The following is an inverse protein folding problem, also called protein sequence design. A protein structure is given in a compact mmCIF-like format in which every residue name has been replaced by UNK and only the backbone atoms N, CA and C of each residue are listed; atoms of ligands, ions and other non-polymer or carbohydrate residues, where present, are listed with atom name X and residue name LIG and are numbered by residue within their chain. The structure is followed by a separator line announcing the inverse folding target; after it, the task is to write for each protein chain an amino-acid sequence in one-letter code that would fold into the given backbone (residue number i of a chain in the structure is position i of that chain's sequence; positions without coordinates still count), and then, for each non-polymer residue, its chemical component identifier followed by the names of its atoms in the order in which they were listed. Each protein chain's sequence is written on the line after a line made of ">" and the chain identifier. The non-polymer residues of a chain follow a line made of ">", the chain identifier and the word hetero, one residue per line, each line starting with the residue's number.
data_IF_911379062713
#
_entry.id   IF_911379062713
#
_cell.length_a   1.000
_cell.length_b   1.000
_cell.length_c   1.000
_cell.angle_alpha   90.00
_cell.angle_beta   90.00
_cell.angle_gamma   90.00
#
_symmetry.space_group_name_H-M   'P 1'
#
loop_
_entity.id
_entity.type
_entity.pdbx_description
1 polymer ?
#
# COMPACT_ATOMS: atom_id res chain seq x y z
N UNK A 1 0.84 72.37 9.11
CA UNK A 1 2.00 71.43 8.98
C UNK A 1 1.87 70.46 7.99
N UNK A 2 2.51 70.97 6.67
CA UNK A 2 2.09 69.85 5.28
C UNK A 2 2.34 68.80 4.98
N UNK A 3 1.60 67.84 5.46
CA UNK A 3 1.43 66.81 5.66
C UNK A 3 1.48 65.53 4.55
N UNK A 4 1.78 66.59 3.15
CA UNK A 4 1.81 65.98 2.12
C UNK A 4 3.93 65.53 1.75
N UNK A 5 4.63 65.55 2.48
CA UNK A 5 5.68 65.22 2.49
C UNK A 5 5.91 64.44 2.98
N UNK A 6 5.26 63.65 4.41
CA UNK A 6 5.39 63.10 5.16
C UNK A 6 4.33 61.48 4.69
N UNK A 7 2.89 61.72 3.84
CA UNK A 7 2.58 60.55 3.12
C UNK A 7 3.18 60.41 1.93
N UNK A 8 3.90 61.16 1.27
CA UNK A 8 5.39 60.57 -0.15
C UNK A 8 6.43 59.81 0.27
N UNK A 9 6.77 60.25 2.08
CA UNK A 9 8.13 58.97 2.15
C UNK A 9 7.19 57.71 2.71
N UNK A 10 5.95 57.62 3.30
CA UNK A 10 5.22 56.23 3.13
C UNK A 10 5.00 55.68 2.48
N UNK A 11 4.80 56.17 1.43
CA UNK A 11 4.03 55.53 0.13
C UNK A 11 5.40 54.97 -0.48
N UNK A 12 6.48 55.36 -0.44
CA UNK A 12 7.94 55.05 -0.81
C UNK A 12 8.27 53.99 0.30
N UNK A 13 8.51 53.94 0.83
CA UNK A 13 8.90 52.91 2.08
C UNK A 13 8.15 51.13 1.86
N UNK A 14 6.21 51.79 1.76
CA UNK A 14 6.11 50.51 1.25
C UNK A 14 6.23 50.12 0.01
N UNK A 15 6.48 50.74 -1.19
CA UNK A 15 6.63 50.23 -2.31
C UNK A 15 7.66 49.86 -2.37
N UNK A 16 8.90 50.05 -1.83
CA UNK A 16 10.60 49.44 -1.69
C UNK A 16 10.13 48.27 -1.12
N UNK A 17 9.27 48.02 0.13
CA UNK A 17 9.04 46.51 0.73
C UNK A 17 8.09 45.83 -0.11
N UNK A 18 7.44 46.48 -0.55
CA UNK A 18 6.43 45.52 -1.83
C UNK A 18 7.51 45.04 -3.02
N UNK A 19 8.74 45.94 -3.48
CA UNK A 19 9.15 45.02 -4.55
C UNK A 19 10.42 44.31 -3.77
N UNK A 20 10.61 44.37 -2.56
CA UNK A 20 11.34 43.32 -2.23
C UNK A 20 11.30 42.04 -1.78
N UNK A 21 9.91 42.27 -1.59
CA UNK A 21 8.54 41.18 -1.35
C UNK A 21 8.57 40.12 -2.75
N UNK A 22 7.84 40.72 -3.74
CA UNK A 22 8.12 40.55 -5.15
C UNK A 22 8.91 39.53 -5.44
N UNK A 23 10.12 40.36 -5.52
CA UNK A 23 11.58 39.61 -5.81
C UNK A 23 11.71 38.42 -5.02
N UNK A 24 11.84 38.21 -3.42
CA UNK A 24 11.98 37.53 -3.32
C UNK A 24 10.99 36.25 -2.98
N UNK A 25 9.72 36.27 -3.50
CA UNK A 25 8.93 35.41 -4.71
C UNK A 25 9.05 34.85 -5.40
N UNK A 26 10.14 35.62 -6.10
CA UNK A 26 10.30 35.29 -7.83
C UNK A 26 11.69 34.46 -7.76
N UNK A 27 12.27 35.07 -6.76
CA UNK A 27 13.74 34.03 -6.47
C UNK A 27 13.51 32.60 -5.94
N UNK A 28 12.85 32.74 -4.90
CA UNK A 28 12.16 31.77 -4.22
C UNK A 28 11.43 30.49 -5.05
N UNK A 29 10.59 31.32 -6.14
CA UNK A 29 10.12 30.31 -7.66
C UNK A 29 10.59 29.74 -8.08
N UNK A 30 11.91 30.25 -8.87
CA UNK A 30 13.13 30.33 -9.55
C UNK A 30 14.14 28.89 -9.16
N UNK A 31 14.38 29.38 -7.91
CA UNK A 31 14.98 28.43 -6.94
C UNK A 31 14.15 26.81 -6.81
N UNK A 32 13.19 26.78 -6.34
CA UNK A 32 12.57 25.82 -6.22
C UNK A 32 11.73 25.05 -7.90
N UNK A 33 11.71 25.58 -8.68
CA UNK A 33 11.82 25.18 -10.17
C UNK A 33 13.67 24.68 -10.68
N UNK A 34 14.80 25.58 -10.34
CA UNK A 34 15.95 25.15 -10.78
C UNK A 34 15.98 23.25 -9.80
N UNK A 35 16.05 23.39 -8.48
CA UNK A 35 15.82 22.46 -7.79
C UNK A 35 15.17 21.28 -8.83
N UNK A 36 13.98 21.58 -8.67
CA UNK A 36 13.10 20.20 -9.60
C UNK A 36 13.79 19.93 -10.50
N UNK A 37 14.26 20.85 -11.48
CA UNK A 37 14.66 20.32 -12.94
C UNK A 37 15.82 19.45 -12.59
N UNK A 38 16.92 19.78 -11.32
CA UNK A 38 17.88 18.94 -11.17
C UNK A 38 17.32 17.89 -10.92
N UNK A 39 16.96 17.89 -9.71
CA UNK A 39 16.28 16.21 -9.38
C UNK A 39 16.05 15.29 -10.60
N UNK A 40 15.04 16.15 -11.63
CA UNK A 40 14.65 15.33 -12.57
C UNK A 40 15.51 14.94 -13.42
N UNK A 41 16.90 15.57 -13.98
CA UNK A 41 17.89 15.63 -14.83
C UNK A 41 18.38 14.64 -14.35
N UNK A 42 18.50 14.59 -13.08
CA UNK A 42 19.58 13.29 -11.92
C UNK A 42 18.61 11.93 -12.13
N UNK A 43 17.38 12.27 -12.02
CA UNK A 43 16.68 10.70 -12.50
C UNK A 43 16.46 10.18 -13.63
N UNK A 44 16.09 10.87 -14.88
CA UNK A 44 16.61 10.55 -16.28
C UNK A 44 17.70 10.07 -16.18
N UNK A 45 18.89 10.34 -15.96
CA UNK A 45 19.95 10.15 -16.38
C UNK A 45 20.26 8.96 -15.44
N UNK A 46 20.59 8.26 -14.35
CA UNK A 46 19.92 7.20 -13.49
C UNK A 46 19.37 5.99 -14.57
N UNK A 47 18.18 6.48 -14.76
CA UNK A 47 17.01 5.71 -15.34
C UNK A 47 17.86 4.86 -16.53
N UNK A 48 18.56 6.20 -17.44
CA UNK A 48 19.06 5.12 -18.74
C UNK A 48 20.43 4.79 -18.36
N UNK A 49 21.05 5.07 -17.57
CA UNK A 49 22.20 4.12 -17.00
C UNK A 49 21.88 2.99 -16.59
N UNK A 50 20.70 2.87 -15.45
CA UNK A 50 19.96 1.23 -15.28
C UNK A 50 19.48 0.77 -16.61
N UNK A 51 18.87 1.47 -17.72
CA UNK A 51 18.33 0.81 -18.61
C UNK A 51 19.24 0.44 -19.66
N UNK A 52 20.17 1.47 -19.93
CA UNK A 52 21.55 0.53 -20.09
C UNK A 52 22.50 -0.66 -20.06
N UNK A 53 22.47 -0.26 -18.67
CA UNK A 53 23.24 -1.64 -17.98
C UNK A 53 22.22 -2.93 -18.49
N UNK A 54 20.55 -2.86 -18.41
CA UNK A 54 20.13 -4.01 -18.11
C UNK A 54 20.04 -4.38 -19.92
N UNK A 55 20.42 -3.60 -21.24
CA UNK A 55 20.39 -3.73 -22.38
C UNK A 55 21.52 -4.93 -22.97
N UNK A 56 22.71 -4.17 -21.67
CA UNK A 56 24.20 -4.57 -21.79
C UNK A 56 23.84 -6.13 -21.30
N UNK A 57 23.39 -6.51 -20.40
CA UNK A 57 22.95 -7.80 -19.90
C UNK A 57 21.54 -8.63 -20.85
N UNK A 58 21.37 -8.41 -21.63
CA UNK A 58 20.48 -9.09 -22.73
C UNK A 58 21.58 -10.16 -23.49
N UNK A 59 21.24 -11.34 -23.20
CA UNK A 59 22.43 -12.50 -23.50
C UNK A 59 21.55 -12.17 -25.51
N UNK A 60 23.41 -11.95 -26.17
CA UNK A 60 22.99 -11.91 -27.49
C UNK A 60 22.30 -12.88 -27.92
N UNK A 61 21.41 -12.64 -29.22
CA UNK A 61 20.53 -13.70 -29.77
C UNK A 61 21.60 -14.45 -30.95
N UNK A 62 21.86 -15.52 -30.48
CA UNK A 62 22.48 -16.52 -31.55
C UNK A 62 21.14 -16.96 -32.54
N UNK A 63 21.29 -16.72 -33.28
CA UNK A 63 20.60 -17.12 -34.73
C UNK A 63 20.57 -18.78 -34.89
N UNK A 64 19.38 -19.19 -35.81
CA UNK A 64 19.25 -20.19 -36.11
C UNK A 64 20.04 -21.55 -36.20
N UNK A 65 19.92 -22.69 -36.12
CA UNK A 65 18.99 -23.74 -36.58
C UNK A 65 19.11 -24.41 -35.93
N UNK A 66 17.98 -26.21 -36.46
CA UNK A 66 16.50 -26.34 -36.32
C UNK A 66 15.96 -27.50 -35.49
N UNK A 67 14.55 -27.45 -35.82
CA UNK A 67 13.78 -28.36 -35.00
C UNK A 67 14.04 -29.67 -34.85
N UNK A 68 14.15 -30.35 -33.45
CA UNK A 68 12.97 -31.26 -33.30
C UNK A 68 13.52 -31.42 -31.31
N UNK A 69 12.38 -31.59 -30.97
CA UNK A 69 11.64 -32.03 -29.78
C UNK A 69 10.63 -31.51 -28.76
N UNK A 70 9.36 -32.33 -28.70
CA UNK A 70 8.68 -32.03 -27.83
C UNK A 70 8.91 -32.18 -26.36
N UNK A 71 9.79 -30.74 -25.32
CA UNK A 71 9.65 -30.84 -24.32
C UNK A 71 8.53 -30.10 -24.25
N UNK A 72 7.53 -29.98 -23.78
CA UNK A 72 6.59 -29.78 -22.43
C UNK A 72 7.17 -28.74 -22.04
N UNK A 73 7.66 -27.23 -22.10
CA UNK A 73 7.92 -26.40 -21.32
C UNK A 73 6.97 -26.52 -20.28
N UNK A 74 7.33 -27.14 -19.12
CA UNK A 74 6.40 -27.22 -17.94
C UNK A 74 6.65 -25.34 -17.86
N UNK A 75 5.36 -24.53 -18.19
CA UNK A 75 5.26 -23.14 -17.69
C UNK A 75 5.47 -23.31 -16.18
N UNK A 76 6.50 -22.91 -15.53
CA UNK A 76 6.48 -22.68 -14.33
C UNK A 76 5.57 -21.18 -13.48
N UNK A 77 3.95 -21.36 -13.59
CA UNK A 77 3.48 -20.03 -13.32
C UNK A 77 3.54 -19.67 -12.11
N UNK A 78 4.39 -18.43 -11.61
CA UNK A 78 4.90 -17.63 -10.43
C UNK A 78 3.47 -17.85 -9.88
N UNK A 79 3.70 -17.86 -8.35
CA UNK A 79 2.46 -17.75 -7.59
C UNK A 79 1.93 -16.59 -7.02
N UNK A 80 0.58 -16.61 -7.59
CA UNK A 80 -0.11 -15.51 -7.47
C UNK A 80 -0.10 -14.54 -6.09
N UNK A 81 -0.67 -15.32 -5.09
CA UNK A 81 -0.55 -14.47 -4.23
C UNK A 81 0.82 -13.63 -3.49
N UNK A 82 2.03 -14.40 -4.29
CA UNK A 82 3.52 -13.58 -3.73
C UNK A 82 2.91 -11.84 -4.45
N UNK A 83 2.69 -11.86 -5.28
CA UNK A 83 2.20 -10.40 -6.15
C UNK A 83 1.27 -9.64 -5.50
N UNK A 84 0.47 -9.85 -4.87
CA UNK A 84 -0.85 -9.25 -3.98
C UNK A 84 -0.96 -8.31 -2.78
N UNK A 85 0.04 -7.87 -2.28
CA UNK A 85 0.53 -6.42 -1.85
C UNK A 85 -0.12 -5.14 -2.68
N UNK A 86 -0.57 -4.39 -2.27
CA UNK A 86 -0.75 -2.92 -2.39
C UNK A 86 -2.12 -3.10 -3.62
N UNK A 87 -2.93 -4.21 -4.15
CA UNK A 87 -4.32 -4.45 -4.58
C UNK A 87 -5.17 -3.60 -3.81
N UNK A 88 -6.08 -3.02 -4.41
CA UNK A 88 -6.87 -1.93 -3.72
C UNK A 88 -7.42 -3.45 -3.22
N UNK A 89 -8.51 -4.36 -3.53
CA UNK A 89 -9.22 -5.28 -2.96
C UNK A 89 -8.50 -6.00 -1.78
N UNK A 90 -7.46 -6.42 -2.17
CA UNK A 90 -6.26 -6.95 -0.81
C UNK A 90 -6.09 -6.22 0.31
N UNK A 91 -6.73 -4.92 0.37
CA UNK A 91 -6.30 -4.20 1.79
C UNK A 91 -7.32 -4.38 2.66
N UNK A 92 -7.32 -4.43 4.08
CA UNK A 92 -8.07 -4.49 5.23
C UNK A 92 -9.11 -3.13 5.13
N UNK A 93 -9.78 -3.74 5.05
CA UNK A 93 -11.07 -2.39 5.38
C UNK A 93 -11.57 -2.12 6.76
N UNK A 94 -11.17 -0.85 7.12
CA UNK A 94 -11.46 -0.37 8.84
C UNK A 94 -12.65 0.00 8.74
N UNK A 95 -13.20 0.85 7.31
CA UNK A 95 -14.64 1.11 7.44
C UNK A 95 -16.19 0.54 8.10
N UNK A 96 -15.56 -1.02 8.14
CA UNK A 96 -16.31 -2.07 8.81
C UNK A 96 -16.52 -1.69 10.15
N UNK A 97 -15.40 -1.16 10.72
CA UNK A 97 -15.53 -0.85 12.40
C UNK A 97 -16.42 0.28 12.76
N UNK A 98 -16.65 1.12 11.55
CA UNK A 98 -17.83 2.33 11.90
C UNK A 98 -19.28 1.68 10.94
N UNK A 99 -19.64 1.09 10.55
CA UNK A 99 -20.32 0.81 9.99
C UNK A 99 -21.14 -0.56 10.75
N UNK A 100 -20.62 -1.51 10.64
CA UNK A 100 -20.79 -2.64 11.45
C UNK A 100 -19.99 -3.75 12.53
N UNK A 101 -20.12 -2.74 13.41
CA UNK A 101 -19.00 -3.08 14.79
C UNK A 101 -19.18 -4.45 15.19
N UNK A 102 -20.16 -4.89 15.35
CA UNK A 102 -21.04 -6.00 16.07
C UNK A 102 -21.14 -7.32 15.05
N UNK A 103 -21.10 -7.00 14.15
CA UNK A 103 -20.97 -8.18 12.27
C UNK A 103 -19.62 -8.67 12.56
N UNK A 104 -18.56 -7.94 12.86
CA UNK A 104 -17.16 -8.53 12.66
C UNK A 104 -16.30 -8.39 13.93
N UNK A 105 -16.99 -9.42 14.99
CA UNK A 105 -16.12 -9.31 16.10
C UNK A 105 -14.84 -10.02 16.07
N UNK A 106 -14.12 -9.00 16.65
CA UNK A 106 -12.80 -9.86 16.73
C UNK A 106 -11.86 -9.02 15.52
N UNK A 107 -12.89 -7.85 14.64
CA UNK A 107 -11.87 -7.19 13.50
C UNK A 107 -10.76 -5.79 14.34
N UNK A 108 -11.19 -5.11 15.50
CA UNK A 108 -9.93 -4.49 16.01
C UNK A 108 -9.00 -5.03 16.50
N UNK A 109 -8.99 -6.39 17.01
CA UNK A 109 -8.02 -7.29 17.53
C UNK A 109 -7.04 -7.47 16.10
N UNK A 110 -7.51 -8.18 15.39
CA UNK A 110 -7.16 -8.54 13.96
C UNK A 110 -6.32 -7.22 13.41
N UNK A 111 -6.96 -5.89 13.30
CA UNK A 111 -6.11 -5.17 12.76
C UNK A 111 -4.77 -4.28 13.68
N UNK A 112 -5.08 -4.40 14.78
CA UNK A 112 -4.36 -4.47 16.11
C UNK A 112 -2.90 -5.27 15.78
N UNK A 113 -3.24 -6.45 15.78
CA UNK A 113 -2.38 -7.67 15.02
C UNK A 113 -1.52 -7.39 13.90
N UNK A 114 -2.17 -7.22 13.23
CA UNK A 114 -1.91 -6.92 11.74
C UNK A 114 -1.02 -5.43 11.68
N UNK A 115 -1.08 -5.03 12.28
CA UNK A 115 0.03 -3.44 12.48
C UNK A 115 1.07 -3.78 12.89
N UNK A 116 1.12 -4.71 14.50
CA UNK A 116 1.71 -5.13 15.10
C UNK A 116 2.74 -6.36 14.15
N UNK A 117 2.29 -7.14 13.16
CA UNK A 117 2.73 -7.41 12.22
C UNK A 117 3.73 -7.09 11.23
N UNK A 118 3.14 -5.94 10.92
CA UNK A 118 3.49 -5.18 9.41
C UNK A 118 5.19 -4.43 10.70
N UNK A 119 4.74 -3.77 11.22
CA UNK A 119 6.20 -2.72 11.88
C UNK A 119 6.41 -2.92 13.08
N UNK A 120 5.87 -3.76 13.41
CA UNK A 120 6.04 -4.28 15.14
C UNK A 120 8.11 -4.29 14.90
N UNK A 121 8.71 -4.57 14.59
CA UNK A 121 10.03 -4.52 14.07
C UNK A 121 10.92 -3.62 13.53
N UNK A 122 9.71 -2.23 13.16
CA UNK A 122 10.63 -0.85 12.54
C UNK A 122 11.45 -0.41 13.75
N UNK A 123 12.45 -0.08 13.88
CA UNK A 123 13.06 0.86 15.04
C UNK A 123 12.12 1.65 15.82
N UNK A 124 11.55 3.09 15.09
CA UNK A 124 10.66 3.83 15.10
C UNK A 124 9.13 3.08 15.86
N UNK A 125 9.14 1.69 15.69
CA UNK A 125 7.21 1.52 15.80
C UNK A 125 7.41 1.59 17.67
N UNK A 126 6.65 1.79 18.35
CA UNK A 126 6.36 1.95 19.91
C UNK A 126 6.59 0.54 20.15
N UNK A 127 7.57 0.06 21.53
CA UNK A 127 7.65 -1.14 22.18
C UNK A 127 6.01 -1.01 22.66
N UNK A 128 5.45 -0.19 23.65
CA UNK A 128 4.24 -0.12 23.88
C UNK A 128 3.04 -1.32 22.98
N UNK A 129 2.30 -2.25 24.08
CA UNK A 129 1.63 -3.26 23.75
C UNK A 129 0.06 -2.77 23.05
N UNK A 130 0.00 -1.19 23.78
CA UNK A 130 -1.22 -0.75 23.39
C UNK A 130 -1.07 0.41 22.23
N UNK A 131 -0.46 0.97 21.93
CA UNK A 131 0.34 2.09 20.53
C UNK A 131 -0.89 1.33 19.33
N UNK A 132 -0.88 0.04 19.16
CA UNK A 132 -1.61 -0.41 17.96
C UNK A 132 -3.10 -0.16 18.08
N UNK A 133 -4.22 -0.62 19.32
CA UNK A 133 -4.93 -0.01 19.36
C UNK A 133 -5.13 1.08 19.61
N UNK A 134 -4.68 2.19 20.23
CA UNK A 134 -4.71 3.25 20.60
C UNK A 134 -4.93 4.47 18.51
N UNK A 135 -4.30 3.92 17.88
CA UNK A 135 -3.75 3.97 16.59
C UNK A 135 -4.96 3.65 16.14
N UNK A 136 -5.16 2.59 16.14
CA UNK A 136 -6.70 2.44 15.16
C UNK A 136 -7.87 2.80 15.95
N UNK A 137 -8.09 3.12 16.61
CA UNK A 137 -9.17 4.03 17.54
C UNK A 137 -9.26 5.53 16.84
N UNK A 138 -7.90 6.27 16.86
CA UNK A 138 -7.57 7.35 16.66
C UNK A 138 -7.97 7.50 15.13
N UNK A 139 -7.63 6.30 14.19
CA UNK A 139 -8.10 6.31 13.01
C UNK A 139 -9.93 6.63 12.69
N UNK A 140 -10.28 5.46 13.42
CA UNK A 140 -11.39 5.60 13.31
C UNK A 140 -12.51 6.74 13.81
N UNK A 141 -11.77 7.53 14.72
CA UNK A 141 -12.16 9.31 15.38
C UNK A 141 -12.42 10.00 14.05
N UNK A 142 -10.99 9.42 12.84
CA UNK A 142 -10.67 10.63 12.05
C UNK A 142 -11.77 10.07 11.14
N UNK A 143 -12.31 9.51 10.76
CA UNK A 143 -13.19 8.79 10.04
C UNK A 143 -14.92 8.83 10.24
N UNK A 144 -14.93 8.87 11.12
CA UNK A 144 -15.91 8.42 12.03
C UNK A 144 -17.44 8.92 11.50
N UNK A 145 -17.37 10.26 10.87
CA UNK A 145 -18.06 11.69 10.09
C UNK A 145 -17.98 11.97 8.93
N UNK A 146 -16.75 11.54 8.33
CA UNK A 146 -16.93 11.59 6.93
C UNK A 146 -17.38 11.65 5.72
N UNK A 147 -17.70 12.25 5.32
CA UNK A 147 -18.92 12.08 3.71
C UNK A 147 -17.71 11.17 2.62
N UNK A 148 -16.35 11.48 2.74
CA UNK A 148 -15.56 11.48 1.96
C UNK A 148 -14.73 11.40 2.41
N UNK A 149 -13.72 9.96 3.42
CA UNK A 149 -12.80 9.52 3.59
C UNK A 149 -11.55 10.43 3.28
N UNK A 150 -10.48 11.29 4.10
CA UNK A 150 -9.52 11.77 3.35
C UNK A 150 -8.58 10.55 3.65
N UNK A 151 -7.78 10.68 2.20
CA UNK A 151 -6.58 10.02 2.38
C UNK A 151 -5.44 10.10 3.48
N UNK A 152 -5.02 8.80 4.08
CA UNK A 152 -4.17 8.78 5.12
C UNK A 152 -2.96 9.42 5.38
N UNK A 153 -2.46 10.15 4.05
CA UNK A 153 -1.22 10.84 4.63
C UNK A 153 -1.91 12.36 5.32
N UNK A 154 -3.21 12.94 4.80
CA UNK A 154 -3.89 13.88 5.48
C UNK A 154 -4.08 13.91 6.85
N UNK A 155 -4.30 12.34 7.39
CA UNK A 155 -4.71 12.50 8.57
C UNK A 155 -3.96 13.31 9.63
N UNK A 156 -3.74 13.80 10.80
CA UNK A 156 -3.54 14.61 11.70
C UNK A 156 -4.14 14.05 12.94
N UNK A 157 -2.87 13.80 13.76
CA UNK A 157 -2.98 13.13 15.14
C UNK A 157 -2.72 14.29 16.47
N UNK A 158 -3.69 14.81 17.63
CA UNK A 158 -3.30 15.61 18.24
C UNK A 158 -1.94 15.17 19.01
N UNK A 159 -1.71 13.83 19.06
CA UNK A 159 -0.43 13.18 19.62
C UNK A 159 0.73 13.18 18.90
N UNK A 160 1.84 14.29 19.04
CA UNK A 160 2.84 14.46 18.36
C UNK A 160 3.46 12.89 17.75
N UNK A 161 3.75 12.22 18.86
CA UNK A 161 4.23 11.28 19.21
C UNK A 161 3.86 9.89 18.14
N UNK A 162 2.36 10.02 18.24
CA UNK A 162 1.68 9.19 17.42
C UNK A 162 1.46 9.50 16.05
N UNK A 163 1.85 10.81 15.50
CA UNK A 163 1.64 11.42 14.35
C UNK A 163 3.04 11.25 13.74
N UNK A 164 4.25 11.44 14.17
CA UNK A 164 5.61 11.17 13.85
C UNK A 164 5.18 9.65 13.29
N UNK A 165 5.20 8.40 14.36
CA UNK A 165 5.00 7.26 14.00
C UNK A 165 3.82 7.24 12.57
N UNK A 166 2.89 7.05 12.43
CA UNK A 166 2.06 7.15 11.61
C UNK A 166 2.45 7.85 10.68
N UNK A 167 3.33 9.26 10.65
CA UNK A 167 3.58 9.47 8.99
C UNK A 167 5.12 8.46 8.68
N UNK A 168 5.54 8.22 9.03
CA UNK A 168 6.43 6.60 8.75
C UNK A 168 6.01 6.12 8.25
N UNK A 169 4.80 5.51 9.07
CA UNK A 169 3.71 4.10 8.40
C UNK A 169 3.39 4.53 7.06
N UNK A 170 2.99 5.80 6.99
CA UNK A 170 1.63 6.36 5.53
C UNK A 170 3.35 6.29 4.40
N UNK A 171 4.29 7.06 4.82
CA UNK A 171 5.31 6.79 3.33
C UNK A 171 5.87 5.33 3.42
N UNK A 172 6.25 4.90 4.34
CA UNK A 172 6.55 3.31 3.93
C UNK A 172 8.01 3.32 3.67
N UNK A 173 8.53 2.10 2.96
CA UNK A 173 10.06 2.11 2.49
C UNK A 173 9.99 2.10 1.04
N UNK A 174 10.85 2.50 0.29
CA UNK A 174 11.01 2.37 -1.19
C UNK A 174 11.10 0.85 -0.98
N UNK A 175 12.01 -0.47 -0.93
CA UNK A 175 12.05 -1.63 -0.67
C UNK A 175 11.25 -2.54 0.28
N UNK A 176 10.11 -2.95 0.00
CA UNK A 176 9.82 -3.83 1.06
C UNK A 176 8.89 -5.12 1.00
N UNK A 177 9.46 -5.94 1.28
CA UNK A 177 9.30 -7.50 1.15
C UNK A 177 8.48 -7.83 2.86
N UNK A 178 7.43 -8.49 2.36
CA UNK A 178 6.53 -8.96 3.74
C UNK A 178 7.10 -10.45 4.23
N UNK A 179 7.42 -10.99 3.21
CA UNK A 179 7.85 -12.53 3.58
C UNK A 179 9.29 -12.44 3.84
N UNK A 180 10.16 -11.85 3.63
CA UNK A 180 11.54 -11.54 4.02
C UNK A 180 11.38 -10.56 5.11
N UNK A 181 10.57 -10.24 5.72
CA UNK A 181 10.70 -8.97 7.01
C UNK A 181 11.81 -7.94 6.40
N UNK A 182 11.76 -7.42 5.24
CA UNK A 182 12.62 -6.41 4.94
C UNK A 182 12.35 -5.09 4.45
N UNK A 183 12.15 -4.21 4.79
CA UNK A 183 11.38 -2.95 4.89
C UNK A 183 10.09 -2.75 5.70
N UNK A 184 9.45 -1.89 5.47
CA UNK A 184 7.91 -1.96 6.01
C UNK A 184 6.83 -1.51 4.91
N UNK A 185 5.74 -1.58 4.81
CA UNK A 185 4.87 -1.15 3.44
C UNK A 185 4.62 -0.10 3.88
N UNK A 186 4.28 0.94 2.72
CA UNK A 186 3.04 1.80 3.35
C UNK A 186 1.87 1.50 3.98
N UNK A 187 0.90 2.17 4.76
CA UNK A 187 -0.13 1.83 5.22
C UNK A 187 -1.08 1.77 4.01
N UNK A 188 -1.20 2.71 3.33
CA UNK A 188 -2.41 2.43 2.46
C UNK A 188 -2.13 1.71 1.38
N UNK A 189 -1.50 0.89 1.15
CA UNK A 189 -1.15 -0.53 0.80
C UNK A 189 -1.47 -1.41 1.64
N UNK A 190 -2.43 -1.81 2.62
CA UNK A 190 -2.32 -2.78 3.45
C UNK A 190 -3.70 -2.04 4.01
N UNK A 191 -4.13 -0.81 3.92
CA UNK A 191 -5.71 -0.89 4.65
C UNK A 191 -5.93 0.12 3.78
N UNK A 192 -7.95 0.42 4.26
CA UNK A 192 -8.58 1.37 3.55
C UNK A 192 -9.57 1.61 4.34
N UNK A 193 -10.42 2.89 3.96
CA UNK A 193 -11.60 3.00 4.83
C UNK A 193 -12.53 3.61 3.88
N UNK A 194 -12.62 2.96 2.95
CA UNK A 194 -13.68 2.79 1.84
C UNK A 194 -14.77 2.30 2.12
N UNK A 195 -15.84 3.31 2.71
CA UNK A 195 -17.66 2.91 2.42
C UNK A 195 -17.76 1.77 1.69
N UNK A 196 -18.26 0.68 2.21
CA UNK A 196 -18.77 -0.47 1.58
C UNK A 196 -19.55 -1.32 2.67
N UNK A 197 -20.45 -2.38 2.51
CA UNK A 197 -21.45 -3.06 3.14
C UNK A 197 -20.78 -4.43 3.19
N UNK A 198 -19.60 -4.60 2.12
CA UNK A 198 -18.89 -5.88 1.93
C UNK A 198 -18.00 -6.02 2.95
N UNK A 199 -17.54 -7.45 3.00
CA UNK A 199 -16.69 -8.01 4.17
C UNK A 199 -15.32 -6.99 4.11
N UNK A 200 -14.18 -6.97 5.27
CA UNK A 200 -13.11 -6.25 5.21
C UNK A 200 -12.38 -6.46 4.41
N UNK A 201 -12.42 -7.81 3.57
CA UNK A 201 -11.21 -7.90 2.90
C UNK A 201 -11.89 -8.95 1.41
N UNK A 202 -11.21 -9.03 0.45
CA UNK A 202 -11.27 -10.00 -0.77
C UNK A 202 -10.82 -11.20 -0.64
N UNK A 203 -10.26 -12.14 0.04
CA UNK A 203 -10.24 -13.30 0.17
C UNK A 203 -8.65 -13.82 -1.06
N UNK A 204 -9.15 -13.72 -2.42
CA UNK A 204 -8.46 -14.10 -3.68
C UNK A 204 -7.36 -12.86 -3.73
N UNK A 205 -7.78 -11.97 -2.66
CA UNK A 205 -6.23 -10.92 -3.07
C UNK A 205 -5.55 -10.44 -1.61
N UNK A 206 -6.03 -11.85 -0.80
CA UNK A 206 -5.68 -11.29 0.48
C UNK A 206 -4.05 -11.67 0.34
N UNK A 207 -3.25 -10.93 1.02
CA UNK A 207 -1.76 -11.07 1.28
C UNK A 207 -1.14 -12.29 1.75
N UNK A 208 -0.20 -13.28 1.87
CA UNK A 208 0.12 -14.44 2.50
C UNK A 208 0.40 -13.89 4.01
N UNK A 209 0.56 -12.74 4.11
CA UNK A 209 0.78 -11.92 5.95
C UNK A 209 -0.07 -12.25 6.74
N UNK A 210 -1.09 -11.70 5.78
CA UNK A 210 -2.71 -11.56 6.52
C UNK A 210 -3.22 -13.17 6.72
N UNK A 211 -3.15 -13.74 5.71
CA UNK A 211 -3.92 -15.19 5.54
C UNK A 211 -3.25 -15.90 7.15
N UNK A 212 -1.82 -15.66 7.42
CA UNK A 212 -0.64 -16.24 8.35
C UNK A 212 -1.25 -16.15 9.58
N UNK A 213 -1.94 -14.42 9.84
CA UNK A 213 -2.32 -14.14 11.01
C UNK A 213 -3.38 -14.67 11.13
N UNK A 214 -4.87 -14.87 9.99
CA UNK A 214 -5.98 -15.13 10.29
C UNK A 214 -5.91 -16.65 10.68
N UNK A 215 -5.35 -17.74 10.01
CA UNK A 215 -5.36 -19.06 9.31
C UNK A 215 -4.58 -19.37 10.02
N UNK A 216 -2.89 -18.73 10.72
CA UNK A 216 -2.19 -19.56 11.41
C UNK A 216 -1.05 -20.20 10.24
N UNK A 217 0.24 -20.04 10.50
CA UNK A 217 1.33 -20.34 9.69
C UNK A 217 1.33 -21.76 8.88
N UNK A 218 0.43 -22.87 9.64
CA UNK A 218 0.28 -24.38 9.10
C UNK A 218 -0.44 -24.20 8.03
N UNK A 219 -1.92 -24.05 8.58
CA UNK A 219 -3.04 -23.57 7.44
C UNK A 219 -2.75 -22.92 6.31
N UNK A 220 -2.07 -21.50 6.87
CA UNK A 220 -1.83 -21.18 5.33
C UNK A 220 -0.38 -21.49 4.67
N UNK A 221 0.01 -22.59 4.79
CA UNK A 221 1.28 -23.37 3.61
C UNK A 221 0.42 -24.68 3.20
N UNK A 222 -0.85 -25.04 4.57
CA UNK A 222 -1.71 -26.39 3.53
C UNK A 222 -3.06 -25.68 2.04
N UNK A 223 -2.72 -24.42 2.59
CA UNK A 223 -3.70 -23.48 1.50
C UNK A 223 -2.81 -23.19 0.44
N UNK A 224 -1.72 -22.79 0.72
CA UNK A 224 -0.82 -22.70 -0.74
C UNK A 224 -0.15 -23.91 -1.47
N UNK A 225 -0.28 -25.22 -0.98
CA UNK A 225 0.38 -25.95 -1.64
C UNK A 225 -1.31 -26.69 -2.45
N UNK A 226 -2.20 -26.29 -2.10
CA UNK A 226 -3.49 -26.89 -2.42
C UNK A 226 -3.80 -25.71 -3.68
N UNK A 227 -3.44 -24.23 -3.49
CA UNK A 227 -3.62 -23.54 -4.61
C UNK A 227 -2.22 -23.53 -5.85
N UNK A 228 -1.20 -24.12 -5.05
CA UNK A 228 -0.02 -24.39 -5.99
C UNK A 228 -0.96 -25.36 -7.33
N UNK A 229 -1.07 -26.75 -6.72
CA UNK A 229 -1.70 -27.70 -7.16
C UNK A 229 -2.70 -27.67 -8.43
N UNK A 230 -3.39 -26.89 -7.94
CA UNK A 230 -4.75 -26.33 -9.33
C UNK A 230 -4.61 -25.10 -9.91
N UNK A 231 -3.21 -24.13 -9.81
CA UNK A 231 -2.95 -23.60 -10.42
C UNK A 231 -2.34 -23.67 -12.26
N UNK A 232 -1.65 -24.81 -12.40
CA UNK A 232 -1.53 -25.45 -13.68
C UNK A 232 -3.11 -25.75 -14.51
N UNK A 233 -4.00 -25.70 -14.38
CA UNK A 233 -5.26 -26.56 -14.33
C UNK A 233 -6.32 -24.84 -14.69
N UNK A 234 -6.02 -23.70 -14.32
CA UNK A 234 -6.91 -22.55 -13.64
C UNK A 234 -6.67 -21.76 -15.43
N UNK A 235 -7.71 -21.02 -15.85
CA UNK A 235 -7.73 -20.01 -17.05
C UNK A 235 -6.54 -18.81 -16.08
N UNK A 236 -6.35 -18.26 -17.48
CA UNK A 236 -5.38 -17.52 -17.21
C UNK A 236 -5.72 -15.77 -16.61
N UNK A 237 -6.94 -15.86 -17.13
CA UNK A 237 -8.02 -14.56 -15.66
C UNK A 237 -7.99 -15.10 -14.75
N UNK A 238 -8.66 -16.12 -13.98
CA UNK A 238 -8.54 -16.39 -12.78
C UNK A 238 -7.41 -16.69 -12.05
N UNK A 239 -6.96 -15.55 -11.43
CA UNK A 239 -5.60 -16.21 -10.63
C UNK A 239 -5.58 -16.57 -9.41
N UNK A 240 -6.61 -16.82 -8.52
CA UNK A 240 -7.32 -17.54 -7.49
C UNK A 240 -7.72 -18.58 -8.27
N UNK A 241 -6.97 -19.90 -7.55
CA UNK A 241 -7.39 -21.35 -8.22
C UNK A 241 -8.83 -21.68 -7.85
N UNK A 242 -9.43 -21.68 -6.58
CA UNK A 242 -10.00 -22.02 -5.43
C UNK A 242 -11.63 -20.70 -5.94
N UNK A 243 -12.33 -22.11 -5.62
CA UNK A 243 -13.95 -21.50 -6.01
C UNK A 243 -14.39 -21.27 -4.63
N UNK A 244 -15.50 -20.25 -4.13
CA UNK A 244 -16.06 -19.59 -3.03
C UNK A 244 -16.32 -20.91 -2.37
N UNK A 245 -16.90 -21.56 -2.82
CA UNK A 245 -17.81 -23.18 -1.61
C UNK A 245 -15.77 -24.22 -1.31
N UNK A 246 -15.34 -23.99 -2.11
CA UNK A 246 -14.03 -24.82 -1.67
C UNK A 246 -12.78 -24.06 -0.75
N UNK A 247 -13.23 -22.97 -1.10
CA UNK A 247 -12.63 -21.79 0.33
C UNK A 247 -13.66 -22.19 1.32
N UNK A 248 -14.73 -21.85 1.82
CA UNK A 248 -15.22 -22.44 2.75
C UNK A 248 -15.36 -23.91 3.36
N UNK A 249 -15.39 -24.99 2.55
CA UNK A 249 -15.31 -26.24 2.79
C UNK A 249 -13.83 -26.35 3.29
N UNK A 250 -12.59 -25.39 2.78
CA UNK A 250 -11.25 -25.60 3.23
C UNK A 250 -11.06 -25.30 4.52
N UNK A 251 -11.45 -24.10 4.88
CA UNK A 251 -11.41 -23.02 6.19
C UNK A 251 -12.41 -23.65 7.44
N UNK A 252 -13.67 -24.29 7.34
CA UNK A 252 -14.20 -24.99 7.97
C UNK A 252 -14.20 -26.21 8.39
N UNK A 253 -13.52 -27.28 7.45
CA UNK A 253 -12.54 -28.26 8.06
C UNK A 253 -11.38 -28.05 8.34
N UNK A 254 -10.79 -26.88 8.11
CA UNK A 254 -9.54 -27.05 8.94
C UNK A 254 -9.13 -26.07 10.42
N UNK A 255 -10.69 -25.17 10.54
CA UNK A 255 -10.58 -24.89 11.63
C UNK A 255 -12.34 -25.10 12.33
N UNK A 256 -12.45 -25.79 12.66
CA UNK A 256 -13.85 -26.30 13.04
C UNK A 256 -14.48 -25.33 14.27
N UNK A 257 -13.46 -24.91 14.83
CA UNK A 257 -14.22 -24.13 16.02
C UNK A 257 -13.65 -22.78 15.81
N UNK A 258 -14.48 -21.79 14.84
CA UNK A 258 -14.41 -20.44 14.53
C UNK A 258 -13.99 -20.06 12.99
N UNK A 259 -14.14 -20.81 12.73
CA UNK A 259 -14.09 -21.07 11.02
C UNK A 259 -15.16 -19.83 10.26
N UNK A 260 -16.08 -20.49 10.85
CA UNK A 260 -17.29 -19.30 10.46
C UNK A 260 -17.15 -18.02 10.88
N UNK A 261 -16.57 -17.81 11.70
CA UNK A 261 -16.40 -15.87 12.34
C UNK A 261 -15.03 -15.49 11.43
N UNK A 262 -14.22 -16.53 11.14
CA UNK A 262 -13.26 -15.96 10.30
C UNK A 262 -13.65 -15.94 8.67
N UNK A 263 -14.25 -16.77 8.06
CA UNK A 263 -15.10 -16.57 7.13
C UNK A 263 -15.90 -15.09 6.85
N UNK A 264 -16.61 -14.60 8.14
CA UNK A 264 -16.90 -13.39 8.10
C UNK A 264 -16.18 -11.82 7.37
N UNK A 265 -15.12 -11.87 8.32
CA UNK A 265 -13.98 -11.24 7.25
C UNK A 265 -13.72 -11.05 5.40
N UNK A 266 -14.04 -12.15 4.98
CA UNK A 266 -13.57 -12.39 3.60
C UNK A 266 -15.14 -11.96 2.74
N UNK A 267 -14.77 -11.43 1.80
CA UNK A 267 -15.87 -11.48 0.39
C UNK A 267 -15.36 -12.90 -0.13
N UNK A 268 -15.78 -13.74 -0.46
CA UNK A 268 -15.29 -15.30 -1.38
C UNK A 268 -15.40 -14.98 -3.10
N UNK A 269 -16.29 -14.10 -2.93
CA UNK A 269 -16.93 -14.31 -4.30
C UNK A 269 -15.59 -13.46 -5.92
N UNK A 270 -14.71 -14.16 -6.61
CA UNK A 270 -14.08 -13.31 -7.13
C UNK A 270 -14.55 -11.65 -8.18
N UNK A 271 -13.91 -10.72 -7.62
CA UNK A 271 -14.50 -9.77 -8.58
C UNK A 271 -13.23 -9.29 -9.16
N UNK A 272 -13.35 -9.06 -10.26
CA UNK A 272 -12.04 -8.56 -11.20
C UNK A 272 -11.66 -7.04 -11.05
N UNK A 273 -10.63 -7.13 -10.56
CA UNK A 273 -9.96 -5.69 -10.18
C UNK A 273 -8.96 -4.92 -11.87
N UNK A 274 -9.49 -3.66 -11.74
CA UNK A 274 -8.41 -2.97 -12.77
C UNK A 274 -7.06 -2.71 -12.40
N UNK A 275 -6.56 -2.47 -11.20
CA UNK A 275 -5.02 -2.51 -10.84
C UNK A 275 -3.93 -3.77 -10.84
N UNK A 276 -3.20 -3.80 -11.56
CA UNK A 276 -2.34 -5.09 -11.10
C UNK A 276 -0.96 -3.85 -10.53
N UNK A 277 -0.27 -3.78 -9.22
CA UNK A 277 0.56 -3.03 -8.52
C UNK A 277 1.79 -3.64 -8.87
N UNK A 278 1.74 -3.88 -10.19
CA UNK A 278 3.82 -3.86 -10.58
C UNK A 278 4.29 -2.36 -10.36
N UNK A 279 3.60 -1.73 -10.54
CA UNK A 279 4.45 -0.04 -9.41
C UNK A 279 2.77 0.60 -8.76
N UNK A 280 3.11 0.88 -7.63
CA UNK A 280 2.26 1.57 -6.86
C UNK A 280 2.55 3.36 -7.43
N UNK A 281 2.07 3.67 -8.19
CA UNK A 281 2.42 5.09 -8.63
C UNK A 281 1.25 6.14 -7.80
N UNK A 282 1.63 6.85 -6.89
CA UNK A 282 1.13 7.71 -6.46
C UNK A 282 0.58 9.11 -6.99
N UNK A 283 -0.34 8.97 -7.09
CA UNK A 283 -1.00 9.81 -8.76
C UNK A 283 -0.66 11.69 -8.51
N UNK A 284 -0.36 11.96 -7.02
CA UNK A 284 -0.37 13.36 -6.45
C UNK A 284 1.29 13.42 -6.76
N UNK A 285 2.71 12.45 -6.16
CA UNK A 285 3.59 12.98 -5.56
C UNK A 285 4.60 12.22 -6.80
N UNK A 286 4.13 11.36 -7.87
CA UNK A 286 4.67 10.47 -9.08
C UNK A 286 5.51 9.83 -8.33
N UNK A 287 5.37 8.99 -7.69
CA UNK A 287 6.80 8.39 -6.79
C UNK A 287 6.37 6.87 -7.39
N UNK A 288 6.97 6.29 -7.86
CA UNK A 288 6.23 4.77 -8.10
C UNK A 288 7.37 3.40 -7.47
N UNK A 289 6.63 3.43 -5.97
CA UNK A 289 6.83 2.47 -5.31
C UNK A 289 7.30 0.75 -6.23
N UNK A 290 8.24 0.13 -6.59
CA UNK A 290 8.52 -0.94 -6.55
C UNK A 290 7.93 -2.04 -5.59
N UNK A 291 6.93 -2.63 -5.62
CA UNK A 291 6.29 -3.86 -4.87
C UNK A 291 6.99 -5.03 -5.65
N UNK A 292 8.15 -5.26 -5.03
CA UNK A 292 9.00 -6.75 -5.08
C UNK A 292 8.04 -7.70 -5.20
#
# INVERSE_FOLDING_TARGET
>A
MNFLPFVLIIIVVFSLFSLTQFEGAIAHKKEFQLYRAYFEGLRVTRNQKEKSALEAKKPRTQTSTPKNQNSQKTKTYPYFREDRVGWDKGRLNLSSLLTNPHTYEGLTTLAENYVKRLYGRAHFFPKDENFSKELIQALCAAYKDKETPPPFYEITFPDPVMQDIFYKMVHGTHTYDLEKRTGYPPFASMFTFEKSDAPPMQFHYANLAFLSLLLGEKIKQELVTLEKELIPNTKPRCRSPLKPPDVQSFILCKIPHGGEKILKFFELNYKGTKRLPKKHVDEETALTVKVK
#
